data_IF_815009543396
#
_entry.id   IF_815009543396
#
_cell.length_a   1.000
_cell.length_b   1.000
_cell.length_c   1.000
_cell.angle_alpha   90.00
_cell.angle_beta   90.00
_cell.angle_gamma   90.00
#
_symmetry.space_group_name_H-M   'P 1'
#
loop_
_entity.id
_entity.type
_entity.pdbx_description
1 polymer ?
#
# COMPACT_ATOMS: atom_id res chain seq x y z
N UNK A 1 -4.02 -24.58 -20.84
CA UNK A 1 -2.65 -23.41 -20.72
C UNK A 1 -2.85 -22.21 -20.79
N UNK A 2 -3.17 -21.47 -22.14
CA UNK A 2 -3.56 -20.13 -22.22
C UNK A 2 -4.78 -19.49 -21.20
N UNK A 3 -5.81 -20.31 -21.00
CA UNK A 3 -6.96 -20.13 -19.65
C UNK A 3 -6.32 -19.90 -18.89
N UNK A 4 -5.08 -20.60 -18.10
CA UNK A 4 -4.65 -20.60 -16.19
C UNK A 4 -3.85 -19.38 -16.16
N UNK A 5 -3.08 -18.88 -17.57
CA UNK A 5 -2.27 -17.94 -17.61
C UNK A 5 -3.15 -16.69 -17.88
N UNK A 6 -4.88 -16.40 -18.60
CA UNK A 6 -5.76 -14.99 -18.34
C UNK A 6 -6.29 -15.21 -16.97
N UNK A 7 -6.26 -16.32 -16.35
CA UNK A 7 -7.36 -16.27 -15.07
C UNK A 7 -6.24 -15.95 -14.17
N UNK A 8 -4.80 -16.16 -14.30
CA UNK A 8 -3.85 -15.63 -13.44
C UNK A 8 -3.64 -14.07 -13.31
N UNK A 9 -3.35 -13.67 -14.70
CA UNK A 9 -3.30 -12.28 -15.28
C UNK A 9 -4.61 -11.51 -14.38
N UNK A 10 -5.96 -12.23 -14.63
CA UNK A 10 -7.19 -11.41 -14.29
C UNK A 10 -7.11 -11.18 -12.78
N UNK A 11 -7.07 -11.99 -11.98
CA UNK A 11 -6.43 -12.24 -10.84
C UNK A 11 -5.16 -11.01 -10.26
N UNK A 12 -4.29 -11.01 -10.75
CA UNK A 12 -3.28 -10.16 -10.68
C UNK A 12 -3.60 -8.56 -10.67
N UNK A 13 -4.65 -8.74 -11.89
CA UNK A 13 -5.31 -7.05 -12.02
C UNK A 13 -6.15 -7.21 -11.12
N UNK A 14 -6.90 -7.56 -10.45
CA UNK A 14 -7.84 -7.29 -9.21
C UNK A 14 -7.14 -7.30 -7.88
N UNK A 15 -6.28 -7.77 -7.96
CA UNK A 15 -5.17 -7.75 -6.36
C UNK A 15 -4.87 -6.16 -6.52
N UNK A 16 -4.29 -6.33 -7.55
CA UNK A 16 -3.55 -4.89 -7.48
C UNK A 16 -4.58 -3.46 -7.50
N UNK A 17 -5.99 -3.65 -8.51
CA UNK A 17 -6.59 -2.28 -8.45
C UNK A 17 -7.48 -2.49 -6.78
N UNK A 18 -7.94 -3.75 -6.48
CA UNK A 18 -8.21 -3.41 -4.74
C UNK A 18 -7.16 -3.04 -4.22
N UNK A 19 -5.88 -3.46 -3.78
CA UNK A 19 -4.89 -3.31 -2.64
C UNK A 19 -4.67 -1.24 -3.29
N UNK A 20 -4.49 -1.23 -4.65
CA UNK A 20 -4.41 0.13 -5.11
C UNK A 20 -5.61 1.32 -4.71
N UNK A 21 -6.62 0.79 -4.56
CA UNK A 21 -7.90 1.65 -4.05
C UNK A 21 -7.86 2.11 -2.98
N UNK A 22 -7.25 0.82 -2.28
CA UNK A 22 -7.33 0.73 -0.57
C UNK A 22 -5.96 2.06 0.00
N UNK A 23 -4.84 1.79 -0.50
CA UNK A 23 -4.10 2.83 -0.34
C UNK A 23 -4.40 4.30 -0.84
N UNK A 24 -4.67 4.27 -2.01
CA UNK A 24 -5.23 5.54 -2.75
C UNK A 24 -5.75 6.77 -1.47
N UNK A 25 -7.40 5.58 -1.05
CA UNK A 25 -7.77 6.01 -0.64
C UNK A 25 -7.09 6.49 1.27
N UNK A 26 -6.26 5.59 1.93
CA UNK A 26 -5.64 6.17 3.18
C UNK A 26 -4.39 7.47 2.69
N UNK A 27 -4.18 7.71 1.85
CA UNK A 27 -3.38 8.47 1.29
C UNK A 27 -4.12 9.78 1.62
N UNK A 28 -4.86 9.93 0.47
CA UNK A 28 -5.94 10.08 0.57
C UNK A 28 -6.44 10.92 1.63
N UNK A 29 -7.19 10.67 2.74
CA UNK A 29 -7.21 10.51 3.75
C UNK A 29 -6.27 11.39 4.16
N UNK A 30 -5.13 11.01 4.68
CA UNK A 30 -4.02 11.86 5.44
C UNK A 30 -3.78 13.10 4.33
N UNK A 31 -4.06 13.67 3.73
CA UNK A 31 -3.33 14.75 3.04
C UNK A 31 -4.89 15.22 3.01
N UNK A 32 -5.55 15.31 2.62
CA UNK A 32 -7.23 16.05 2.24
C UNK A 32 -8.55 16.18 3.75
N UNK A 33 -8.68 14.79 4.19
CA UNK A 33 -9.15 14.57 4.94
C UNK A 33 -8.89 14.37 6.76
N UNK A 34 -7.57 14.12 7.19
CA UNK A 34 -6.91 14.55 8.24
C UNK A 34 -5.96 15.58 8.07
N UNK A 35 -4.94 15.91 7.02
CA UNK A 35 -3.96 16.63 6.97
C UNK A 35 -2.95 16.67 7.51
N UNK A 36 -1.85 16.50 7.08
CA UNK A 36 -0.66 16.08 7.01
C UNK A 36 0.03 16.34 8.62
N UNK A 37 -0.12 17.60 9.20
CA UNK A 37 -0.04 18.10 10.49
C UNK A 37 -0.80 16.92 11.55
N UNK A 38 -2.33 17.16 11.15
CA UNK A 38 -2.63 16.30 12.28
C UNK A 38 -2.24 14.63 12.36
N UNK A 39 -1.68 13.88 11.34
CA UNK A 39 -1.62 13.11 11.16
C UNK A 39 -0.07 12.64 11.71
N UNK A 40 0.53 14.11 11.57
CA UNK A 40 2.03 14.49 12.06
C UNK A 40 1.85 14.03 13.63
N UNK A 41 1.46 14.75 13.69
CA UNK A 41 0.84 14.73 15.50
C UNK A 41 0.21 13.13 15.92
N UNK A 42 -0.12 12.77 15.57
CA UNK A 42 -0.35 11.27 15.92
C UNK A 42 0.78 10.44 15.53
N UNK A 43 1.49 10.82 14.79
CA UNK A 43 2.86 10.02 14.81
C UNK A 43 3.56 10.12 16.08
N UNK A 44 3.82 11.53 16.37
CA UNK A 44 4.46 11.79 17.56
C UNK A 44 4.15 10.80 18.77
N UNK A 45 2.65 10.81 19.07
CA UNK A 45 2.70 9.56 19.72
C UNK A 45 2.70 8.45 20.19
N UNK A 46 3.38 7.85 18.56
CA UNK A 46 3.68 6.34 18.85
C UNK A 46 5.51 6.89 18.50
N UNK A 47 5.69 7.33 18.23
CA UNK A 47 7.28 7.38 18.10
C UNK A 47 8.45 6.96 17.48
N UNK A 48 7.22 7.74 16.15
CA UNK A 48 7.63 7.67 14.86
C UNK A 48 8.69 9.02 14.60
N UNK A 49 10.01 8.40 14.13
CA UNK A 49 11.30 9.59 14.01
C UNK A 49 11.02 10.55 12.32
N UNK A 50 11.15 11.97 13.40
CA UNK A 50 10.59 12.84 12.04
C UNK A 50 8.94 12.84 12.14
N UNK A 51 8.21 13.00 12.74
CA UNK A 51 6.73 12.47 12.49
C UNK A 51 6.16 13.30 11.85
N UNK A 52 6.78 14.71 11.50
CA UNK A 52 5.59 15.19 9.96
C UNK A 52 6.64 14.71 9.06
N UNK A 53 7.53 15.23 8.80
CA UNK A 53 7.97 14.53 7.32
C UNK A 53 7.50 13.11 7.08
N UNK A 54 7.63 12.08 8.11
CA UNK A 54 7.50 11.13 7.69
C UNK A 54 5.86 10.41 7.60
N UNK A 55 5.43 11.10 8.10
CA UNK A 55 3.54 11.31 7.96
C UNK A 55 3.41 12.03 6.21
N UNK A 56 4.33 12.94 5.91
CA UNK A 56 4.57 13.94 4.55
C UNK A 56 4.48 12.53 3.66
N UNK A 57 5.78 12.13 3.56
CA UNK A 57 6.26 10.96 3.01
C UNK A 57 5.13 9.27 3.10
N UNK A 58 4.73 9.12 3.92
CA UNK A 58 3.89 8.02 4.22
C UNK A 58 2.52 8.28 3.19
N UNK A 59 1.85 9.61 3.07
CA UNK A 59 1.09 10.30 2.54
C UNK A 59 1.29 9.58 1.31
N UNK A 60 2.54 10.66 0.71
CA UNK A 60 2.95 10.85 -0.32
C UNK A 60 2.78 9.47 -1.32
N UNK A 61 3.36 8.34 -0.68
CA UNK A 61 3.97 7.10 -0.73
C UNK A 61 2.44 6.31 -1.35
N UNK A 62 1.42 6.54 -0.55
CA UNK A 62 -0.19 5.68 -0.61
C UNK A 62 -0.25 6.20 -1.61
N UNK A 63 -0.44 7.47 -1.53
CA UNK A 63 -1.34 7.95 -2.65
C UNK A 63 -0.76 7.69 -3.68
N UNK A 64 0.61 8.07 -4.29
CA UNK A 64 1.43 8.12 -5.59
C UNK A 64 1.52 6.25 -6.27
N UNK A 65 2.04 5.75 -5.16
CA UNK A 65 1.84 4.11 -5.39
C UNK A 65 0.80 3.57 -5.26
N UNK A 66 -0.09 3.86 -4.52
CA UNK A 66 -1.67 3.40 -4.52
C UNK A 66 -2.04 3.81 -5.98
N UNK A 67 -2.03 4.68 -6.56
CA UNK A 67 -2.36 5.25 -8.13
C UNK A 67 -1.41 3.80 -9.10
N UNK A 68 -0.28 4.09 -9.00
CA UNK A 68 0.97 2.87 -9.52
C UNK A 68 -0.07 1.59 -9.72
N UNK A 69 0.24 1.19 -8.34
CA UNK A 69 -0.89 -0.23 -8.33
C UNK A 69 -2.06 -0.10 -9.32
N UNK A 70 -2.46 0.77 -9.36
CA UNK A 70 -4.39 0.71 -10.23
C UNK A 70 -3.58 0.59 -11.39
N UNK A 71 -3.02 1.35 -11.81
CA UNK A 71 -2.10 1.39 -13.43
C UNK A 71 -1.44 0.44 -13.76
N UNK A 72 -0.85 -0.31 -13.11
CA UNK A 72 0.54 -1.30 -13.31
C UNK A 72 1.39 -0.50 -13.61
N UNK A 73 1.68 0.86 -13.39
CA UNK A 73 3.21 1.29 -13.66
C UNK A 73 4.12 1.10 -11.93
N UNK A 74 5.34 0.50 -12.67
CA UNK A 74 6.74 0.72 -11.19
C UNK A 74 6.28 -0.67 -10.73
N UNK A 75 5.24 -1.59 -11.40
CA UNK A 75 4.48 -2.23 -9.82
C UNK A 75 5.57 -2.78 -9.05
N UNK A 76 6.45 -3.09 -9.34
CA UNK A 76 7.31 -3.83 -8.49
C UNK A 76 8.18 -3.03 -6.82
N UNK A 77 8.22 -1.50 -7.78
CA UNK A 77 8.78 -1.04 -7.19
C UNK A 77 7.59 0.05 -5.94
N UNK A 78 6.56 0.04 -6.38
CA UNK A 78 5.38 0.56 -5.74
C UNK A 78 5.01 -0.19 -4.71
N UNK A 79 5.34 -1.61 -4.80
CA UNK A 79 4.62 -2.88 -4.09
C UNK A 79 5.63 -3.07 -2.86
N UNK A 80 6.71 -2.80 -3.45
CA UNK A 80 8.17 -2.76 -1.94
C UNK A 80 7.46 -1.37 -1.45
N UNK A 81 7.60 -0.66 -2.06
CA UNK A 81 7.55 0.67 -1.29
C UNK A 81 6.37 0.67 0.03
N UNK A 82 5.07 0.14 -0.82
CA UNK A 82 3.83 -0.14 0.21
C UNK A 82 3.88 -0.95 1.35
N UNK A 83 4.68 -2.31 0.89
CA UNK A 83 5.72 -3.72 2.00
C UNK A 83 6.06 -2.73 2.96
N UNK A 84 7.41 -2.21 2.45
CA UNK A 84 8.08 -0.97 3.84
C UNK A 84 7.22 -0.18 4.63
N UNK A 85 6.00 0.34 4.19
CA UNK A 85 5.22 1.54 4.41
C UNK A 85 3.97 0.55 5.88
N UNK A 86 4.01 -0.62 5.45
CA UNK A 86 2.84 -1.58 5.81
C UNK A 86 3.71 -1.90 7.18
N UNK A 87 5.13 -2.44 7.07
CA UNK A 87 6.11 -2.63 7.98
C UNK A 87 5.92 -1.98 9.27
N UNK A 88 5.90 -0.60 8.64
CA UNK A 88 6.18 0.77 9.81
C UNK A 88 4.86 1.15 10.45
N UNK A 89 3.67 1.05 9.88
CA UNK A 89 2.60 0.83 10.31
C UNK A 89 2.66 -0.42 11.32
N UNK A 90 2.89 -1.33 10.97
CA UNK A 90 3.15 -2.41 12.35
C UNK A 90 3.53 -1.89 13.37
N UNK A 91 5.10 -1.79 12.92
CA UNK A 91 6.17 -1.74 14.01
C UNK A 91 5.18 -0.79 15.09
N UNK A 92 5.18 1.01 14.61
CA UNK A 92 4.96 1.80 15.44
C UNK A 92 3.65 1.82 16.19
N UNK A 93 2.70 1.10 15.13
CA UNK A 93 1.59 1.68 15.59
C UNK A 93 0.22 0.07 16.20
N UNK A 94 0.68 -0.87 15.59
CA UNK A 94 -0.47 -2.10 15.62
C UNK A 94 -0.11 -3.07 16.48
N UNK A 95 1.59 -3.63 16.47
CA UNK A 95 1.84 -4.82 16.40
C UNK A 95 1.36 -4.87 18.03
N UNK A 96 1.01 -4.23 19.44
CA UNK A 96 0.41 -4.37 20.35
C UNK A 96 -0.52 -4.25 20.80
N UNK A 97 -1.70 -3.67 19.62
CA UNK A 97 -2.93 -3.49 19.49
C UNK A 97 -3.69 -4.59 19.35
N UNK A 98 -3.56 -5.93 19.54
CA UNK A 98 -3.80 -7.61 18.74
C UNK A 98 -4.49 -7.73 17.81
N UNK A 99 -4.91 -8.49 16.74
CA UNK A 99 -5.30 -8.96 15.58
C UNK A 99 -6.45 -7.78 14.82
N UNK A 100 -7.49 -7.55 15.67
CA UNK A 100 -8.66 -6.72 15.01
C UNK A 100 -8.28 -5.31 14.85
N UNK A 101 -8.55 -4.93 13.69
CA UNK A 101 -9.10 -3.22 13.15
C UNK A 101 -9.70 -2.85 14.38
N UNK A 102 -10.90 -3.57 14.33
CA UNK A 102 -11.56 -2.52 15.39
C UNK A 102 -11.22 -2.16 17.04
N UNK A 103 -9.55 -3.05 16.87
CA UNK A 103 -8.75 -2.34 18.67
C UNK A 103 -7.41 -1.57 17.96
N UNK A 104 -7.58 -1.38 16.56
CA UNK A 104 -6.45 -0.60 15.70
C UNK A 104 -5.55 -1.40 15.91
N UNK A 105 -5.90 -2.93 15.65
CA UNK A 105 -4.74 -4.22 15.40
C UNK A 105 -4.46 -4.04 13.91
N UNK A 106 -3.49 -5.28 13.81
CA UNK A 106 -2.63 -5.03 12.74
C UNK A 106 -3.02 -6.21 11.63
N UNK A 107 -4.05 -6.53 11.99
CA UNK A 107 -5.12 -7.82 10.47
C UNK A 107 -4.75 -6.72 9.27
N UNK A 108 -5.25 -5.51 9.79
CA UNK A 108 -5.35 -4.64 7.88
C UNK A 108 -4.14 -4.57 7.63
N UNK A 109 -3.19 -3.97 8.36
CA UNK A 109 -1.83 -3.66 7.90
C UNK A 109 -1.02 -4.93 7.56
N UNK A 110 -0.88 -5.98 7.94
CA UNK A 110 -0.43 -7.40 7.46
C UNK A 110 -0.92 -7.79 6.04
N UNK A 111 -2.37 -7.59 6.23
CA UNK A 111 -2.69 -8.30 4.92
C UNK A 111 -2.19 -7.21 3.87
N UNK A 112 -2.35 -6.08 4.07
CA UNK A 112 -2.16 -5.34 2.57
C UNK A 112 -0.54 -4.84 2.44
N UNK A 113 0.08 -5.32 3.68
CA UNK A 113 1.66 -5.29 3.54
C UNK A 113 2.32 -6.86 2.48
N UNK A 114 1.63 -7.95 2.99
CA UNK A 114 1.83 -9.27 2.28
C UNK A 114 1.37 -9.29 0.89
N UNK A 115 0.13 -8.70 0.62
CA UNK A 115 -0.52 -8.55 -0.65
C UNK A 115 0.12 -7.41 -1.23
N UNK A 116 0.84 -5.92 -1.16
CA UNK A 116 1.81 -5.21 -1.86
C UNK A 116 3.18 -5.71 -2.24
N UNK A 117 3.71 -7.08 -1.27
CA UNK A 117 4.93 -7.54 -1.31
C UNK A 117 4.78 -8.77 -2.11
N UNK A 118 3.57 -9.35 -2.70
CA UNK A 118 3.54 -10.43 -3.71
C UNK A 118 2.79 -9.63 -4.68
N UNK A 119 2.60 -8.99 -4.80
CA UNK A 119 2.69 -8.48 -5.97
C UNK A 119 3.63 -7.74 -6.66
N UNK A 120 4.42 -6.89 -5.76
CA UNK A 120 5.88 -6.85 -6.27
C UNK A 120 6.38 -8.25 -6.73
N UNK A 121 6.37 -9.05 -6.34
CA UNK A 121 7.15 -10.33 -6.91
C UNK A 121 6.49 -10.96 -7.69
N UNK A 122 5.48 -10.66 -7.53
CA UNK A 122 4.73 -11.56 -9.25
C UNK A 122 4.70 -10.45 -10.81
N UNK A 123 5.06 -9.39 -10.25
CA UNK A 123 4.93 -8.23 -11.09
C UNK A 123 3.24 -7.87 -11.65
N UNK A 124 3.49 -7.06 -12.28
CA UNK A 124 2.28 -6.21 -13.03
C UNK A 124 1.24 -6.65 -13.54
N UNK A 125 1.35 -7.81 -14.32
CA UNK A 125 0.96 -8.71 -14.99
C UNK A 125 0.72 -8.49 -16.58
N UNK A 126 -0.10 -9.05 -17.44
CA UNK A 126 -0.47 -8.73 -18.50
C UNK A 126 -1.11 -7.43 -18.87
N UNK A 127 -2.38 -7.34 -18.34
CA UNK A 127 -3.12 -6.08 -18.04
C UNK A 127 -2.67 -4.74 -17.27
N UNK A 128 -1.69 -4.15 -17.77
CA UNK A 128 -0.83 -3.59 -17.12
C UNK A 128 0.02 -2.24 -18.16
N UNK A 129 0.17 -1.19 -17.94
CA UNK A 129 1.43 -0.29 -18.54
C UNK A 129 2.42 -0.46 -18.38
N UNK A 130 2.58 -1.43 -17.51
CA UNK A 130 4.24 -1.78 -17.23
C UNK A 130 4.26 -2.71 -19.07
N UNK A 131 3.59 -3.72 -18.90
CA UNK A 131 3.48 -4.49 -20.20
C UNK A 131 3.45 -3.97 -21.50
N UNK A 132 2.53 -2.61 -21.46
CA UNK A 132 2.65 -1.71 -22.55
C UNK A 132 3.67 -1.50 -22.83
N UNK A 133 4.71 -0.80 -22.18
CA UNK A 133 5.68 0.03 -22.17
C UNK A 133 6.85 -1.59 -22.09
N UNK A 134 6.72 -2.80 -22.38
CA UNK A 134 7.68 -3.81 -22.64
C UNK A 134 8.19 -4.21 -21.37
N UNK A 135 7.97 -3.78 -20.39
CA UNK A 135 7.79 -4.16 -19.04
C UNK A 135 7.67 -6.10 -18.76
#
# INVERSE_FOLDING_TARGET
MRGMETLTDAAILLARVGLGVVFVAHGWQKFFTLGVTRVGEQFGTYGVPQPFVTASIVAGVELVAGIALVAGILTPLAGILLGVDMAGALYFVHATNGPFVSQNGWELVVALGVGALLIAAVGAGRFSVDRALGG
#
